data_IF_901404042453
#
_entry.id   IF_901404042453
#
_cell.length_a   1.000
_cell.length_b   1.000
_cell.length_c   1.000
_cell.angle_alpha   90.00
_cell.angle_beta   90.00
_cell.angle_gamma   90.00
#
_symmetry.space_group_name_H-M   'P 1'
#
loop_
_entity.id
_entity.type
_entity.pdbx_description
1 polymer ?
#
# COMPACT_ATOMS: atom_id res chain seq x y z
N UNK A 1 18.52 34.14 -2.27
CA UNK A 1 18.14 35.75 -2.76
C UNK A 1 17.51 35.32 -3.95
N UNK A 2 16.08 35.85 -4.38
CA UNK A 2 15.31 36.02 -5.70
C UNK A 2 15.54 34.38 -6.20
N UNK A 3 13.99 34.18 -6.35
CA UNK A 3 13.32 33.19 -7.08
C UNK A 3 13.25 33.82 -8.04
N UNK A 4 13.40 32.99 -9.34
CA UNK A 4 12.58 33.53 -10.62
C UNK A 4 11.56 33.81 -10.95
N UNK A 5 10.56 34.66 -10.71
CA UNK A 5 9.37 34.86 -10.97
C UNK A 5 9.55 35.21 -13.00
N UNK A 6 8.82 33.95 -13.31
CA UNK A 6 8.30 33.95 -14.64
C UNK A 6 7.72 35.23 -15.05
N UNK A 7 8.37 35.63 -15.83
CA UNK A 7 8.31 37.02 -16.57
C UNK A 7 6.85 36.79 -17.58
N UNK A 8 6.92 35.76 -17.92
CA UNK A 8 6.10 35.32 -18.97
C UNK A 8 4.66 35.28 -18.50
N UNK A 9 4.09 35.42 -17.15
CA UNK A 9 2.83 35.13 -16.40
C UNK A 9 2.41 36.33 -16.04
N UNK A 10 3.41 37.92 -16.53
CA UNK A 10 2.46 38.98 -15.98
C UNK A 10 1.74 39.34 -16.70
N UNK A 11 0.29 38.94 -16.80
CA UNK A 11 -0.72 39.22 -18.04
C UNK A 11 -0.91 40.53 -17.80
N UNK A 12 -1.35 41.06 -18.83
CA UNK A 12 -1.30 42.17 -19.79
C UNK A 12 -2.04 43.35 -18.64
N UNK A 13 -1.63 44.09 -18.74
CA UNK A 13 -2.50 45.52 -18.03
C UNK A 13 -4.20 45.14 -18.21
N UNK A 14 -4.75 44.55 -16.90
CA UNK A 14 -6.39 44.25 -17.00
C UNK A 14 -6.68 44.90 -17.97
N UNK A 15 -7.77 44.97 -18.91
CA UNK A 15 -8.52 45.70 -20.15
C UNK A 15 -9.62 45.83 -19.09
N UNK A 16 -10.28 47.14 -18.95
CA UNK A 16 -11.13 47.23 -17.85
C UNK A 16 -12.13 47.30 -18.69
N UNK A 17 -12.13 47.17 -19.94
CA UNK A 17 -13.20 46.99 -21.26
C UNK A 17 -13.81 45.15 -21.19
N UNK A 18 -12.71 44.43 -20.97
CA UNK A 18 -13.16 42.82 -20.90
C UNK A 18 -14.03 42.88 -19.87
N UNK A 19 -13.29 43.60 -18.80
CA UNK A 19 -13.68 43.61 -17.14
C UNK A 19 -15.24 43.80 -17.21
N UNK A 20 -15.83 44.89 -18.17
CA UNK A 20 -16.90 45.54 -17.79
C UNK A 20 -17.85 44.35 -18.70
N UNK A 21 -17.70 43.54 -19.36
CA UNK A 21 -18.09 43.11 -20.50
C UNK A 21 -18.68 41.71 -19.83
N UNK A 22 -17.45 41.32 -18.87
CA UNK A 22 -17.68 40.28 -18.09
C UNK A 22 -18.39 40.56 -16.90
N UNK A 23 -18.64 41.46 -16.54
CA UNK A 23 -19.18 41.96 -15.64
C UNK A 23 -20.78 41.93 -15.76
N UNK A 24 -21.42 42.51 -17.41
CA UNK A 24 -22.26 42.42 -17.98
C UNK A 24 -22.85 40.60 -18.53
N UNK A 25 -22.02 39.81 -18.22
CA UNK A 25 -22.01 38.43 -18.75
C UNK A 25 -23.03 38.03 -17.33
N UNK A 26 -24.50 38.01 -17.55
CA UNK A 26 -25.34 36.82 -16.21
C UNK A 26 -25.09 35.64 -16.89
N UNK A 27 -25.32 34.64 -15.50
CA UNK A 27 -24.55 33.25 -16.30
C UNK A 27 -23.18 32.88 -15.82
N UNK A 28 -21.97 33.55 -15.63
CA UNK A 28 -20.70 33.24 -14.75
C UNK A 28 -20.94 31.83 -14.20
N UNK A 29 -20.72 30.98 -14.21
CA UNK A 29 -20.64 29.76 -13.93
C UNK A 29 -19.12 29.83 -13.18
N UNK A 30 -19.03 30.15 -11.78
CA UNK A 30 -18.01 30.30 -10.34
C UNK A 30 -17.84 29.48 -10.61
N UNK A 31 -18.89 27.71 -10.65
CA UNK A 31 -18.41 26.65 -10.11
C UNK A 31 -19.28 25.47 -11.13
N UNK A 32 -18.99 24.48 -11.65
CA UNK A 32 -19.35 23.43 -12.91
C UNK A 32 -20.60 23.64 -12.25
N UNK A 33 -22.08 23.29 -12.97
CA UNK A 33 -23.11 23.15 -12.51
C UNK A 33 -22.94 21.35 -11.97
N UNK A 34 -22.77 21.20 -10.81
CA UNK A 34 -22.60 19.97 -10.11
C UNK A 34 -21.54 19.15 -9.54
N UNK A 35 -20.29 20.43 -9.02
CA UNK A 35 -19.21 19.73 -8.37
C UNK A 35 -19.00 20.55 -7.54
N UNK A 36 -18.16 20.25 -6.70
CA UNK A 36 -17.38 20.73 -5.90
C UNK A 36 -16.30 21.88 -5.87
N UNK A 37 -15.48 22.62 -5.09
CA UNK A 37 -14.78 23.84 -5.24
C UNK A 37 -13.15 22.83 -5.71
N UNK A 38 -13.28 22.73 -6.99
CA UNK A 38 -11.58 22.08 -7.43
C UNK A 38 -10.50 23.61 -6.92
N UNK A 39 -9.65 23.26 -6.13
CA UNK A 39 -8.98 24.30 -5.95
C UNK A 39 -7.42 23.34 -6.45
N UNK A 40 -7.50 23.29 -7.67
CA UNK A 40 -6.46 22.76 -8.87
C UNK A 40 -6.27 21.09 -8.76
N UNK A 41 -6.79 20.64 -9.80
CA UNK A 41 -6.25 18.79 -10.17
C UNK A 41 -6.55 17.77 -9.10
N UNK A 42 -6.84 18.15 -7.42
CA UNK A 42 -7.39 17.27 -6.83
C UNK A 42 -8.24 17.08 -5.89
N UNK A 43 -9.53 16.48 -5.98
CA UNK A 43 -10.41 16.74 -4.58
C UNK A 43 -10.04 16.65 -3.15
N UNK A 44 -9.81 17.32 -2.44
CA UNK A 44 -9.54 17.36 -1.17
C UNK A 44 -10.46 16.86 -0.48
N UNK A 45 -10.92 15.67 -0.50
CA UNK A 45 -11.64 14.71 0.63
C UNK A 45 -11.24 14.89 1.72
N UNK A 46 -12.05 15.71 2.71
CA UNK A 46 -11.81 16.17 3.89
C UNK A 46 -11.44 14.96 5.01
N UNK A 47 -12.64 14.05 4.59
CA UNK A 47 -12.51 12.36 5.11
C UNK A 47 -11.96 11.17 4.75
N UNK A 48 -11.00 10.51 4.08
CA UNK A 48 -10.58 9.17 3.59
C UNK A 48 -11.76 8.31 4.68
N UNK A 49 -12.59 7.79 3.93
CA UNK A 49 -13.67 6.61 4.83
C UNK A 49 -13.17 5.08 4.14
N UNK A 50 -11.84 5.02 3.31
CA UNK A 50 -10.89 3.92 3.24
C UNK A 50 -10.28 3.68 4.13
N UNK A 51 -10.36 2.00 4.99
CA UNK A 51 -9.64 1.37 5.75
C UNK A 51 -7.62 2.04 5.48
N UNK A 52 -7.02 2.54 6.28
CA UNK A 52 -5.79 3.06 5.90
C UNK A 52 -5.19 1.63 5.60
N UNK A 53 -3.81 1.42 4.97
CA UNK A 53 -3.16 0.33 4.55
C UNK A 53 -2.72 -0.27 5.96
N UNK A 54 -2.40 -1.45 6.51
CA UNK A 54 -2.62 -1.94 7.32
C UNK A 54 -0.56 -1.59 7.69
N UNK A 55 -0.04 -1.24 8.37
CA UNK A 55 1.37 -1.18 8.99
C UNK A 55 1.86 -2.62 8.57
N UNK A 56 2.89 -3.06 8.13
CA UNK A 56 3.46 -4.02 8.02
C UNK A 56 4.32 -4.33 9.32
N UNK A 57 4.07 -5.40 9.64
CA UNK A 57 5.06 -5.97 11.26
C UNK A 57 5.61 -7.39 10.47
N UNK A 58 6.53 -7.65 9.48
CA UNK A 58 7.00 -8.51 8.65
C UNK A 58 8.69 -8.41 9.50
N UNK A 59 8.66 -9.63 10.49
CA UNK A 59 10.41 -9.68 10.64
C UNK A 59 11.14 -10.53 9.39
N UNK A 60 12.03 -10.41 9.20
CA UNK A 60 12.98 -10.95 8.00
C UNK A 60 12.62 -12.66 8.16
N UNK A 61 12.48 -13.08 9.59
CA UNK A 61 12.29 -14.50 9.63
C UNK A 61 10.78 -14.77 9.59
N UNK A 62 9.77 -13.70 9.22
CA UNK A 62 8.25 -14.12 9.00
C UNK A 62 8.00 -14.31 7.17
N UNK A 63 8.61 -15.75 6.93
CA UNK A 63 8.38 -15.97 5.94
C UNK A 63 6.44 -16.59 5.91
N UNK A 64 6.25 -16.20 4.23
CA UNK A 64 4.52 -17.02 4.47
C UNK A 64 4.36 -18.33 5.09
N UNK A 65 5.22 -19.16 5.79
CA UNK A 65 5.08 -20.34 5.81
C UNK A 65 6.06 -20.50 7.25
N UNK A 66 6.40 -19.63 8.02
CA UNK A 66 7.62 -20.35 8.73
C UNK A 66 7.02 -19.70 10.15
N UNK A 67 6.32 -18.89 11.01
CA UNK A 67 5.95 -18.52 11.81
C UNK A 67 4.16 -18.84 12.97
N UNK A 68 3.23 -19.07 12.08
CA UNK A 68 1.92 -19.18 12.40
C UNK A 68 2.06 -21.05 13.20
N UNK A 69 1.79 -21.04 14.45
CA UNK A 69 1.57 -22.07 15.04
C UNK A 69 0.41 -23.25 14.35
N UNK A 70 0.00 -24.25 13.87
CA UNK A 70 -1.28 -25.29 13.47
C UNK A 70 -1.70 -25.09 14.72
N UNK A 71 -3.00 -25.54 14.14
CA UNK A 71 -3.92 -25.67 15.01
C UNK A 71 -3.85 -27.17 15.76
N UNK A 72 -3.92 -27.17 17.09
CA UNK A 72 -3.45 -28.76 18.00
C UNK A 72 -3.62 -30.22 16.93
N UNK A 73 -3.17 -30.56 16.56
CA UNK A 73 -3.33 -32.24 15.55
C UNK A 73 -2.84 -31.60 14.43
N UNK A 74 -2.64 -31.05 13.80
CA UNK A 74 -1.58 -30.02 12.49
C UNK A 74 -0.71 -29.95 12.41
N UNK A 75 0.06 -30.45 11.77
CA UNK A 75 1.77 -30.44 10.85
C UNK A 75 1.42 -28.91 10.53
N UNK A 76 2.77 -27.73 11.01
CA UNK A 76 2.90 -26.85 10.24
C UNK A 76 4.48 -27.21 9.38
N UNK A 77 4.56 -26.25 8.68
CA UNK A 77 5.25 -26.07 7.17
C UNK A 77 6.87 -26.30 7.29
N UNK A 78 7.17 -25.91 8.86
CA UNK A 78 8.17 -25.80 9.22
C UNK A 78 8.72 -27.34 9.73
N UNK A 79 7.40 -27.55 10.81
CA UNK A 79 7.46 -29.26 10.62
C UNK A 79 7.95 -30.11 9.58
N UNK A 80 7.08 -29.91 8.51
CA UNK A 80 7.04 -30.89 7.36
C UNK A 80 7.63 -30.73 6.49
N UNK A 81 9.16 -29.63 6.74
CA UNK A 81 10.39 -29.03 5.96
C UNK A 81 11.56 -30.22 6.48
N UNK A 82 11.08 -30.43 7.93
CA UNK A 82 11.75 -31.08 8.68
C UNK A 82 12.04 -32.53 9.03
N UNK A 83 10.68 -32.93 8.53
CA UNK A 83 10.09 -34.57 8.16
C UNK A 83 10.80 -34.88 7.03
N UNK A 84 10.59 -33.90 6.15
CA UNK A 84 11.66 -34.08 4.50
C UNK A 84 13.10 -34.13 5.12
N UNK A 85 13.18 -33.45 5.82
CA UNK A 85 15.06 -33.40 5.57
C UNK A 85 15.15 -34.85 6.40
N UNK A 86 14.62 -34.75 7.76
CA UNK A 86 14.61 -36.30 8.19
C UNK A 86 14.62 -37.70 7.32
N UNK A 87 13.66 -37.57 6.95
CA UNK A 87 13.61 -38.69 5.95
C UNK A 87 14.30 -38.72 4.61
N UNK A 88 15.12 -37.88 4.17
CA UNK A 88 16.59 -37.83 3.68
C UNK A 88 17.45 -38.15 3.86
N UNK A 89 17.28 -38.12 5.33
CA UNK A 89 18.57 -38.03 5.72
C UNK A 89 19.83 -36.91 5.93
N UNK A 90 19.19 -35.60 5.71
CA UNK A 90 20.13 -34.37 5.72
C UNK A 90 19.49 -33.36 6.88
N UNK A 91 18.89 -33.75 7.63
CA UNK A 91 18.24 -33.05 8.65
C UNK A 91 19.83 -32.96 9.78
N UNK A 92 20.50 -31.65 9.84
CA UNK A 92 21.65 -32.02 10.95
C UNK A 92 21.38 -32.02 12.06
N UNK A 93 20.23 -32.53 12.43
CA UNK A 93 20.04 -33.40 14.31
C UNK A 93 20.10 -34.36 14.30
N UNK A 94 20.33 -35.39 13.23
CA UNK A 94 20.24 -37.05 13.13
C UNK A 94 20.92 -37.08 11.89
N UNK A 95 22.07 -38.21 12.18
CA UNK A 95 22.73 -38.97 11.38
C UNK A 95 22.10 -40.36 10.71
N UNK A 96 22.02 -39.91 9.13
CA UNK A 96 21.00 -40.81 8.11
C UNK A 96 19.19 -40.60 8.25
N UNK A 97 19.07 -41.53 6.92
CA UNK A 97 17.89 -41.09 6.83
C UNK A 97 16.95 -42.09 8.18
N UNK A 98 15.71 -41.63 8.20
CA UNK A 98 15.14 -41.65 9.23
C UNK A 98 13.84 -42.46 9.30
N UNK A 99 13.05 -43.64 9.54
CA UNK A 99 11.86 -44.08 8.99
C UNK A 99 10.53 -43.46 9.34
N UNK A 100 9.84 -43.48 8.62
CA UNK A 100 8.40 -43.40 8.39
C UNK A 100 7.36 -43.74 10.25
N UNK A 101 7.83 -44.61 10.70
CA UNK A 101 7.69 -44.80 11.94
C UNK A 101 8.06 -43.81 13.33
N UNK A 102 9.16 -43.86 12.83
CA UNK A 102 10.03 -42.74 13.77
C UNK A 102 9.46 -41.53 13.89
N UNK A 103 9.49 -41.21 12.34
CA UNK A 103 9.14 -39.33 12.09
C UNK A 103 7.54 -39.68 13.42
N UNK A 104 6.66 -40.44 12.55
CA UNK A 104 5.66 -40.27 13.51
C UNK A 104 5.40 -40.68 15.11
N UNK A 105 6.58 -41.42 15.54
CA UNK A 105 7.02 -40.82 17.26
C UNK A 105 7.28 -39.96 17.60
N UNK A 106 8.01 -38.60 16.70
CA UNK A 106 8.44 -37.52 16.76
C UNK A 106 7.79 -36.43 16.90
N UNK A 107 6.77 -36.39 15.71
CA UNK A 107 5.87 -35.33 15.58
C UNK A 107 4.48 -35.55 15.95
#
# INVERSE_FOLDING_TARGET
>A
DARRISSDNVLEERDSRYDALLSQMVGRIKSKPGGKLETGEAPVVERYDRPMPKLRNTKPDSGRYEERPGSPGTLNVAQLRQIMLLYQGKADDHEGPMNAQQVAEKF
#
